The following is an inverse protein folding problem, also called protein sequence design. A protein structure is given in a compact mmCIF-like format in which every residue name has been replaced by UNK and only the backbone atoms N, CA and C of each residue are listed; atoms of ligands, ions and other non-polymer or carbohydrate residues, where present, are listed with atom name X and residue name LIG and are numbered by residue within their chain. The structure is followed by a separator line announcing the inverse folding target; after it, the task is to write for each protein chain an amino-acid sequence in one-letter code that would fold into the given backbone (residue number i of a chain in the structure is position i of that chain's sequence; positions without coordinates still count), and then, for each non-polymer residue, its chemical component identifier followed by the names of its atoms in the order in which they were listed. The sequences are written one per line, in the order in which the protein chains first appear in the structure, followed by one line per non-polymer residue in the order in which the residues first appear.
data_IF_831782247887
#
_entry.id   IF_831782247887
#
_cell.length_a   1.000
_cell.length_b   1.000
_cell.length_c   1.000
_cell.angle_alpha   90.00
_cell.angle_beta   90.00
_cell.angle_gamma   90.00
#
_symmetry.space_group_name_H-M   'P 1'
#
loop_
_entity.id
_entity.type
_entity.pdbx_description
1 polymer ?
#
# COMPACT_ATOMS: atom_id res chain seq x y z
N UNK A 1 -33.08 29.12 49.55
CA UNK A 1 -33.73 29.60 48.83
C UNK A 1 -33.16 29.31 47.05
N UNK A 2 -33.60 27.82 46.87
CA UNK A 2 -33.66 26.24 46.86
C UNK A 2 -34.69 26.64 46.37
N UNK A 3 -34.78 26.38 44.30
CA UNK A 3 -35.34 25.34 43.91
C UNK A 3 -34.63 24.34 43.06
N UNK A 4 -35.54 23.14 42.51
CA UNK A 4 -34.73 22.10 42.36
C UNK A 4 -35.33 21.43 41.42
N UNK A 5 -34.29 20.51 40.74
CA UNK A 5 -34.51 19.12 40.23
C UNK A 5 -35.17 19.14 38.68
N UNK A 6 -34.93 18.21 37.81
CA UNK A 6 -35.25 17.11 37.44
C UNK A 6 -33.95 16.47 36.33
N UNK A 7 -33.49 15.45 36.63
CA UNK A 7 -32.32 14.86 35.89
C UNK A 7 -33.37 13.68 35.00
N UNK A 8 -33.12 13.36 33.75
CA UNK A 8 -33.95 12.04 33.58
C UNK A 8 -32.32 11.21 32.55
N UNK A 9 -32.19 9.89 32.50
CA UNK A 9 -31.16 9.35 32.48
C UNK A 9 -31.23 9.07 30.93
N UNK A 10 -30.14 8.32 30.45
CA UNK A 10 -30.20 7.61 29.37
C UNK A 10 -30.23 5.75 29.43
N UNK A 11 -30.44 5.24 28.54
CA UNK A 11 -29.53 4.06 28.17
C UNK A 11 -29.20 3.90 26.66
N UNK A 12 -27.75 3.46 26.43
CA UNK A 12 -26.84 2.67 26.90
C UNK A 12 -27.39 1.29 26.60
N UNK A 13 -26.89 1.20 25.03
CA UNK A 13 -26.63 -0.45 24.21
C UNK A 13 -25.40 -0.50 23.26
N UNK A 14 -24.44 -1.15 24.13
CA UNK A 14 -23.62 -1.74 22.91
C UNK A 14 -24.23 -2.82 22.18
N UNK A 15 -23.59 -3.11 20.80
CA UNK A 15 -23.89 -4.08 19.95
C UNK A 15 -22.61 -4.60 19.77
N UNK A 16 -22.07 -5.58 20.78
CA UNK A 16 -21.68 -6.90 20.87
C UNK A 16 -21.72 -8.03 19.65
N UNK A 17 -21.26 -8.21 18.90
CA UNK A 17 -21.37 -10.35 18.48
C UNK A 17 -20.60 -10.36 18.41
N UNK A 18 -20.15 -11.30 19.42
CA UNK A 18 -20.01 -12.00 20.37
C UNK A 18 -20.55 -13.19 20.79
N UNK A 19 -20.47 -14.89 21.14
CA UNK A 19 -21.39 -15.73 20.78
C UNK A 19 -22.21 -16.16 20.35
N UNK A 20 -22.24 -17.23 19.41
CA UNK A 20 -22.96 -18.41 18.91
C UNK A 20 -22.00 -19.63 20.18
N UNK A 21 -22.22 -19.71 21.25
CA UNK A 21 -22.15 -20.81 21.91
C UNK A 21 -23.20 -21.34 22.25
N UNK A 22 -23.71 -22.19 21.36
CA UNK A 22 -25.29 -23.25 21.55
C UNK A 22 -24.24 -24.27 22.61
N UNK A 23 -24.92 -24.49 23.99
CA UNK A 23 -25.04 -25.95 24.51
C UNK A 23 -26.32 -26.60 24.82
N UNK A 24 -26.40 -27.88 24.43
CA UNK A 24 -27.09 -29.09 24.90
C UNK A 24 -26.47 -30.27 25.41
N UNK A 25 -26.73 -31.02 25.88
CA UNK A 25 -26.09 -32.17 25.89
C UNK A 25 -26.26 -33.20 25.94
N UNK A 26 -25.45 -34.75 26.12
CA UNK A 26 -26.11 -35.69 25.99
C UNK A 26 -25.49 -37.11 25.04
N UNK A 27 -24.63 -37.89 25.95
CA UNK A 27 -24.25 -39.33 25.63
C UNK A 27 -24.22 -40.16 24.75
N UNK A 28 -23.11 -40.61 24.03
CA UNK A 28 -23.28 -41.76 23.56
C UNK A 28 -22.06 -42.11 22.40
N UNK A 29 -21.58 -42.80 22.32
CA UNK A 29 -20.73 -43.55 20.74
C UNK A 29 -19.84 -42.85 20.34
N UNK A 30 -18.39 -43.72 19.67
CA UNK A 30 -17.58 -43.36 18.95
C UNK A 30 -18.37 -43.90 17.60
N UNK A 31 -17.78 -43.01 16.46
CA UNK A 31 -17.86 -44.02 15.17
C UNK A 31 -17.88 -42.65 13.81
N UNK A 32 -16.76 -42.55 13.45
CA UNK A 32 -16.40 -42.33 11.96
C UNK A 32 -16.94 -41.24 10.73
N UNK A 33 -16.08 -40.27 10.67
CA UNK A 33 -16.61 -39.90 9.37
C UNK A 33 -17.28 -38.39 9.16
N UNK A 34 -16.81 -37.30 9.48
CA UNK A 34 -17.44 -36.07 8.52
C UNK A 34 -16.46 -35.46 7.81
N UNK A 35 -17.18 -34.74 6.79
CA UNK A 35 -16.25 -34.42 5.09
C UNK A 35 -15.96 -32.53 5.31
N UNK A 36 -14.32 -32.65 5.97
CA UNK A 36 -14.23 -31.52 6.08
C UNK A 36 -13.13 -30.85 5.02
N UNK A 37 -13.71 -30.76 3.32
CA UNK A 37 -12.92 -30.52 2.37
C UNK A 37 -13.83 -29.48 1.69
N UNK A 38 -14.78 -29.12 1.69
CA UNK A 38 -15.32 -28.09 0.84
C UNK A 38 -15.08 -26.60 1.27
N UNK A 39 -15.40 -25.91 2.45
CA UNK A 39 -15.06 -25.13 3.02
C UNK A 39 -13.93 -24.49 2.59
N UNK A 40 -12.89 -25.17 3.44
CA UNK A 40 -11.13 -24.96 3.20
C UNK A 40 -11.48 -24.73 1.56
N UNK A 41 -11.53 -26.24 0.93
CA UNK A 41 -11.51 -25.73 -0.99
C UNK A 41 -11.31 -24.54 -1.13
N UNK A 42 -12.83 -23.98 -0.96
CA UNK A 42 -13.47 -22.76 -1.09
C UNK A 42 -12.06 -21.35 -1.10
N UNK A 43 -12.39 -21.67 0.45
CA UNK A 43 -11.12 -20.64 0.82
C UNK A 43 -9.47 -20.45 0.40
N UNK A 44 -8.96 -21.44 0.05
CA UNK A 44 -7.85 -22.05 -0.80
C UNK A 44 -8.45 -21.70 -2.44
N UNK A 45 -9.22 -21.58 -3.29
CA UNK A 45 -9.72 -21.78 -4.47
C UNK A 45 -9.84 -19.94 -4.55
N UNK A 46 -10.45 -19.30 -2.95
CA UNK A 46 -10.42 -17.90 -3.45
C UNK A 46 -9.04 -17.15 -3.58
N UNK A 47 -7.93 -17.89 -2.62
CA UNK A 47 -6.22 -17.41 -2.62
C UNK A 47 -5.68 -17.91 -3.69
N UNK A 48 -6.35 -18.33 -4.76
CA UNK A 48 -5.87 -18.95 -6.06
C UNK A 48 -5.85 -17.85 -6.81
N UNK A 49 -6.97 -16.91 -7.22
CA UNK A 49 -7.40 -16.01 -7.44
C UNK A 49 -6.59 -14.80 -7.46
N UNK A 50 -5.51 -14.95 -7.15
CA UNK A 50 -4.54 -13.65 -6.13
C UNK A 50 -3.40 -13.43 -7.31
N UNK A 51 -3.58 -14.54 -8.10
CA UNK A 51 -1.93 -14.45 -8.98
C UNK A 51 -2.18 -13.51 -10.15
N UNK A 52 -2.28 -12.72 -10.23
CA UNK A 52 -2.22 -11.84 -11.36
C UNK A 52 -1.00 -10.55 -11.69
N UNK A 53 0.67 -10.38 -11.97
CA UNK A 53 0.75 -9.27 -11.75
C UNK A 53 0.13 -8.69 -12.75
N UNK A 54 -0.86 -8.68 -14.13
CA UNK A 54 -1.27 -7.92 -14.92
C UNK A 54 -2.74 -7.23 -14.14
N UNK A 55 -3.00 -6.21 -14.39
CA UNK A 55 -4.53 -5.14 -13.66
C UNK A 55 -5.71 -6.03 -14.16
N UNK A 56 -5.52 -6.97 -15.17
CA UNK A 56 -6.49 -7.88 -15.52
C UNK A 56 -6.89 -9.02 -14.72
N UNK A 57 -5.94 -9.14 -13.68
CA UNK A 57 -6.04 -9.96 -12.70
C UNK A 57 -7.68 -10.01 -11.74
N UNK A 58 -8.33 -11.17 -12.43
CA UNK A 58 -10.25 -11.03 -12.04
C UNK A 58 -9.96 -12.09 -10.89
N UNK A 59 -9.51 -11.37 -9.56
CA UNK A 59 -9.29 -11.54 -8.54
C UNK A 59 -9.12 -10.26 -7.37
N UNK A 60 -9.92 -10.61 -5.90
CA UNK A 60 -10.28 -9.82 -4.99
C UNK A 60 -9.09 -8.49 -4.38
N UNK A 61 -8.39 -7.99 -5.24
CA UNK A 61 -7.24 -7.18 -5.15
C UNK A 61 -7.81 -5.58 -5.72
N UNK A 62 -7.45 -4.54 -4.60
CA UNK A 62 -8.34 -3.39 -4.77
C UNK A 62 -7.55 -2.72 -6.07
N UNK A 63 -8.82 -1.81 -6.71
CA UNK A 63 -7.87 -1.26 -8.00
C UNK A 63 -7.85 0.41 -7.50
N UNK A 64 -6.38 0.75 -7.98
CA UNK A 64 -6.40 2.37 -7.92
C UNK A 64 -6.24 2.88 -9.46
N UNK A 65 -7.30 3.39 -9.48
CA UNK A 65 -7.20 4.43 -10.81
C UNK A 65 -6.73 6.38 -10.51
N UNK A 66 -5.34 6.52 -11.56
CA UNK A 66 -4.88 7.64 -11.26
C UNK A 66 -4.54 8.30 -12.04
N UNK A 67 -3.72 9.52 -12.28
CA UNK A 67 -3.37 10.62 -13.28
C UNK A 67 -2.50 11.43 -12.17
N UNK A 68 -1.00 11.29 -13.14
CA UNK A 68 -0.13 11.74 -12.49
C UNK A 68 0.35 13.18 -13.67
N UNK A 69 0.84 14.22 -12.93
CA UNK A 69 0.78 15.75 -13.05
C UNK A 69 2.05 16.14 -13.11
N UNK A 70 3.02 16.64 -13.77
CA UNK A 70 3.89 17.63 -12.73
C UNK A 70 3.23 19.42 -12.94
N UNK A 71 3.61 20.14 -11.94
CA UNK A 71 3.53 21.69 -11.69
C UNK A 71 4.86 22.05 -11.56
N UNK A 72 5.57 23.02 -12.38
CA UNK A 72 7.20 23.41 -12.29
C UNK A 72 7.07 25.11 -12.14
N UNK A 73 5.74 25.58 -11.86
CA UNK A 73 5.38 26.76 -11.65
C UNK A 73 5.07 27.56 -10.11
N UNK A 74 5.85 28.03 -9.51
CA UNK A 74 5.01 28.55 -7.89
C UNK A 74 3.69 29.13 -7.87
N UNK A 75 3.55 29.98 -8.97
CA UNK A 75 2.04 30.37 -9.48
C UNK A 75 1.33 29.51 -9.81
N UNK A 76 1.64 28.57 -10.39
CA UNK A 76 0.40 27.40 -10.96
C UNK A 76 0.15 26.42 -9.51
N UNK A 77 1.68 26.56 -8.72
CA UNK A 77 1.50 25.68 -7.38
C UNK A 77 0.34 25.96 -6.63
N UNK A 78 0.66 27.56 -6.65
CA UNK A 78 -0.27 28.17 -5.38
C UNK A 78 -1.96 28.28 -5.80
N UNK A 79 -2.27 28.73 -7.36
CA UNK A 79 -3.31 28.15 -8.31
C UNK A 79 -3.87 26.83 -7.41
N UNK A 80 -3.20 25.99 -7.70
CA UNK A 80 -3.60 24.97 -7.79
C UNK A 80 -4.04 24.30 -6.23
N UNK A 81 -3.26 24.34 -5.19
CA UNK A 81 -3.52 24.64 -4.23
C UNK A 81 -4.78 24.92 -3.77
N UNK A 82 -5.18 26.70 -4.08
CA UNK A 82 -5.94 27.49 -3.80
C UNK A 82 -7.28 27.00 -4.06
N UNK A 83 -7.45 26.25 -5.41
CA UNK A 83 -8.42 25.32 -6.29
C UNK A 83 -8.96 24.51 -5.43
N UNK A 84 -7.63 23.18 -5.14
CA UNK A 84 -7.90 21.88 -4.17
C UNK A 84 -8.44 22.55 -2.99
N UNK A 85 -7.88 23.34 -2.46
CA UNK A 85 -9.06 23.96 -1.14
C UNK A 85 -10.48 24.14 -1.37
N UNK A 86 -10.58 24.70 -2.21
CA UNK A 86 -12.30 25.12 -2.34
C UNK A 86 -12.77 23.84 -3.15
N UNK A 87 -12.16 23.00 -3.80
CA UNK A 87 -12.88 21.38 -3.99
C UNK A 87 -12.78 20.28 -3.36
N UNK A 88 -12.28 20.73 -2.24
CA UNK A 88 -11.61 19.38 -1.58
C UNK A 88 -12.56 19.34 -0.13
N UNK A 89 -12.71 19.07 0.90
CA UNK A 89 -14.45 18.80 1.94
C UNK A 89 -12.98 18.68 2.86
N UNK A 90 -11.93 17.90 3.14
CA UNK A 90 -10.86 17.69 3.95
C UNK A 90 -9.42 18.12 3.11
N UNK A 91 -8.25 18.67 3.80
CA UNK A 91 -7.03 18.36 3.49
C UNK A 91 -5.80 18.82 4.79
N UNK A 92 -4.49 18.18 4.45
CA UNK A 92 -3.59 17.88 5.76
C UNK A 92 -2.61 17.86 4.83
N UNK A 93 -1.42 18.32 5.41
CA UNK A 93 -0.24 18.33 5.30
C UNK A 93 0.37 16.32 5.48
N UNK A 94 1.83 15.92 4.83
CA UNK A 94 2.11 14.86 4.79
C UNK A 94 3.49 15.32 4.55
N UNK A 95 4.37 14.32 5.74
CA UNK A 95 5.88 13.89 5.64
C UNK A 95 6.03 12.92 5.63
N UNK A 96 6.32 12.15 4.52
CA UNK A 96 7.05 10.50 4.59
C UNK A 96 7.65 10.34 3.88
N UNK A 97 8.24 9.72 4.69
CA UNK A 97 9.63 8.05 4.24
C UNK A 97 9.13 6.84 3.48
N UNK A 98 9.28 6.91 2.05
CA UNK A 98 8.95 5.90 1.13
C UNK A 98 10.53 5.01 0.97
N UNK A 99 10.08 3.80 1.18
CA UNK A 99 11.47 2.98 0.74
C UNK A 99 10.92 1.99 0.21
N UNK A 100 11.82 1.54 -1.24
CA UNK A 100 11.45 1.24 -2.07
C UNK A 100 12.23 -0.41 -1.75
N UNK A 101 11.35 -1.81 -2.38
CA UNK A 101 12.33 -2.82 -2.24
C UNK A 101 11.55 -3.84 -2.92
N UNK A 102 12.54 -4.72 -3.85
CA UNK A 102 12.58 -5.44 -4.99
C UNK A 102 13.00 -6.79 -4.82
N UNK A 103 12.07 -8.09 -5.02
CA UNK A 103 12.37 -9.09 -4.76
C UNK A 103 12.56 -9.58 -6.41
N UNK A 104 13.94 -9.59 -6.83
CA UNK A 104 14.11 -10.28 -7.95
C UNK A 104 13.91 -12.38 -7.86
N UNK A 105 13.76 -12.58 -8.69
CA UNK A 105 13.90 -13.98 -9.42
C UNK A 105 15.44 -14.60 -9.69
N UNK A 106 15.79 -14.04 -8.61
CA UNK A 106 17.54 -14.63 -8.81
C UNK A 106 17.66 -16.21 -9.16
N UNK A 107 17.83 -16.90 -10.40
CA UNK A 107 18.15 -18.27 -10.94
C UNK A 107 19.42 -18.34 -9.98
N UNK A 108 19.37 -18.25 -8.99
CA UNK A 108 20.48 -18.51 -7.74
C UNK A 108 21.30 -19.72 -8.05
N UNK A 109 22.04 -19.86 -8.91
CA UNK A 109 23.11 -21.31 -9.77
C UNK A 109 23.78 -21.53 -8.91
N UNK A 110 23.11 -22.67 -7.99
CA UNK A 110 24.21 -23.52 -7.04
C UNK A 110 24.76 -24.35 -7.89
N UNK A 111 25.79 -24.29 -8.71
CA UNK A 111 26.42 -25.37 -9.25
C UNK A 111 26.87 -26.37 -8.15
N UNK A 112 25.73 -27.47 -7.70
CA UNK A 112 25.94 -28.46 -7.24
C UNK A 112 24.99 -29.42 -7.44
N UNK A 113 25.63 -30.63 -8.10
CA UNK A 113 24.85 -32.02 -8.69
C UNK A 113 24.74 -32.48 -7.77
N UNK A 114 23.07 -32.36 -7.46
CA UNK A 114 22.77 -33.94 -6.84
C UNK A 114 21.60 -34.44 -7.35
N UNK A 115 21.31 -35.76 -8.08
CA UNK A 115 20.56 -36.00 -8.62
C UNK A 115 19.63 -36.90 -7.75
N UNK A 116 18.20 -35.89 -7.88
CA UNK A 116 16.94 -36.38 -6.61
C UNK A 116 16.56 -36.94 -7.52
N UNK A 117 16.19 -37.93 -7.37
CA UNK A 117 14.82 -39.25 -7.86
C UNK A 117 13.02 -38.46 -7.87
N UNK A 118 12.82 -38.76 -8.90
CA UNK A 118 11.16 -38.44 -8.97
C UNK A 118 10.34 -39.10 -8.17
N UNK A 119 10.31 -38.79 -7.30
CA UNK A 119 8.42 -39.52 -6.30
C UNK A 119 7.88 -38.35 -5.76
N UNK A 120 6.35 -37.99 -6.03
CA UNK A 120 5.95 -37.18 -5.83
C UNK A 120 5.35 -36.91 -4.48
N UNK A 121 4.29 -35.84 -4.50
CA UNK A 121 4.25 -34.72 -3.24
C UNK A 121 5.36 -33.84 -2.83
N UNK A 122 5.53 -32.38 -3.13
CA UNK A 122 5.98 -31.67 -2.34
C UNK A 122 5.26 -30.39 -2.76
N UNK A 123 4.17 -29.27 -2.31
CA UNK A 123 3.70 -28.06 -2.19
C UNK A 123 4.86 -27.26 -2.35
N UNK A 124 5.36 -27.32 -3.33
CA UNK A 124 6.23 -25.76 -3.62
C UNK A 124 5.11 -24.64 -4.35
N UNK A 125 5.19 -23.81 -3.91
CA UNK A 125 3.40 -22.73 -4.12
C UNK A 125 4.69 -22.10 -5.05
N UNK A 126 5.14 -22.57 -6.96
CA UNK A 126 5.21 -22.32 -7.74
C UNK A 126 4.24 -21.14 -8.44
N UNK A 127 4.55 -20.20 -8.99
CA UNK A 127 3.41 -19.45 -10.08
C UNK A 127 3.72 -19.80 -11.63
N UNK A 128 2.87 -21.25 -11.60
CA UNK A 128 2.70 -21.42 -12.74
C UNK A 128 2.07 -20.50 -13.97
N UNK A 129 3.05 -19.44 -14.52
CA UNK A 129 2.20 -19.03 -15.88
C UNK A 129 2.29 -20.05 -16.99
N UNK A 130 0.80 -20.42 -17.29
CA UNK A 130 0.82 -21.10 -18.64
C UNK A 130 0.43 -20.51 -19.90
N UNK A 131 0.96 -19.44 -20.03
CA UNK A 131 1.32 -18.88 -21.53
C UNK A 131 2.89 -18.93 -21.67
N UNK A 132 3.50 -19.50 -22.57
CA UNK A 132 5.16 -19.49 -23.16
C UNK A 132 5.38 -18.05 -24.25
N UNK A 133 6.41 -17.76 -24.58
CA UNK A 133 7.74 -17.25 -23.37
C UNK A 133 8.22 -16.17 -23.39
N UNK A 134 8.35 -15.31 -22.88
CA UNK A 134 9.23 -14.04 -22.86
C UNK A 134 9.61 -14.20 -21.62
N UNK A 135 11.07 -14.72 -20.98
CA UNK A 135 11.92 -14.54 -19.84
C UNK A 135 11.90 -13.10 -19.31
N UNK A 136 10.80 -12.50 -18.70
CA UNK A 136 10.73 -11.35 -18.02
C UNK A 136 11.12 -11.76 -16.63
N UNK A 137 11.95 -11.64 -15.83
CA UNK A 137 12.39 -11.91 -14.40
C UNK A 137 11.46 -11.16 -13.89
N UNK A 138 10.06 -11.99 -13.00
CA UNK A 138 9.31 -11.01 -11.78
C UNK A 138 9.37 -10.53 -11.04
N UNK A 139 10.15 -9.18 -11.05
CA UNK A 139 10.67 -8.53 -10.49
C UNK A 139 8.81 -8.10 -9.09
N UNK A 140 9.04 -8.26 -7.84
CA UNK A 140 8.11 -8.10 -7.42
C UNK A 140 8.42 -6.80 -6.20
N UNK A 141 7.46 -5.51 -6.08
CA UNK A 141 8.15 -4.19 -5.80
C UNK A 141 7.34 -4.04 -4.89
N UNK A 142 7.12 -4.19 -3.61
CA UNK A 142 6.81 -3.16 -2.56
C UNK A 142 7.51 -2.12 -1.45
N UNK A 143 6.52 -1.42 -1.30
CA UNK A 143 6.91 0.14 -0.52
C UNK A 143 6.27 0.04 0.74
N UNK A 144 7.50 0.43 1.37
CA UNK A 144 7.44 0.77 3.36
C UNK A 144 7.41 2.29 3.26
N UNK A 145 5.88 2.94 3.66
CA UNK A 145 5.87 4.45 3.62
C UNK A 145 5.61 4.35 5.20
N UNK A 146 6.36 5.45 5.79
CA UNK A 146 6.34 5.46 7.25
C UNK A 146 6.33 7.36 7.48
N UNK A 147 5.53 7.65 8.58
CA UNK A 147 5.31 9.10 8.72
C UNK A 147 6.53 9.48 9.38
N UNK A 148 7.09 10.74 9.02
CA UNK A 148 7.86 11.60 9.54
C UNK A 148 7.07 12.48 10.77
N UNK A 149 6.32 12.71 10.42
CA UNK A 149 4.94 13.73 10.74
C UNK A 149 4.84 13.57 12.37
N UNK A 150 5.40 14.54 13.78
CA UNK A 150 5.22 14.06 14.70
C UNK A 150 3.96 13.49 15.48
N UNK A 151 3.95 12.36 15.77
CA UNK A 151 2.76 10.81 16.21
C UNK A 151 1.98 11.89 17.07
N UNK A 152 1.91 13.03 17.93
CA UNK A 152 0.96 13.48 19.03
C UNK A 152 0.63 14.17 18.10
N UNK A 153 0.51 14.71 16.82
CA UNK A 153 0.06 15.73 16.34
C UNK A 153 -1.01 15.01 15.31
N UNK A 154 -0.29 13.87 14.68
CA UNK A 154 -1.22 13.06 13.62
C UNK A 154 -1.50 11.68 14.49
N UNK A 155 -2.52 11.54 15.14
CA UNK A 155 -2.44 10.09 15.48
C UNK A 155 -3.07 9.01 14.50
N UNK A 156 -3.40 9.12 13.77
CA UNK A 156 -4.00 8.62 12.71
C UNK A 156 -2.79 7.65 11.58
N UNK A 157 -1.75 8.80 11.55
CA UNK A 157 -0.34 8.56 10.60
C UNK A 157 0.58 7.58 11.46
N UNK A 158 0.11 7.43 12.86
CA UNK A 158 1.48 6.56 13.44
C UNK A 158 1.93 4.88 12.98
N UNK A 159 0.99 4.45 12.05
CA UNK A 159 1.36 3.24 11.43
C UNK A 159 1.78 3.28 10.46
N UNK A 160 3.15 2.53 10.02
CA UNK A 160 4.11 2.26 9.02
C UNK A 160 2.83 1.64 8.03
N UNK A 161 3.20 1.79 6.23
CA UNK A 161 1.97 1.39 5.77
C UNK A 161 3.01 0.36 4.69
N UNK A 162 2.83 -0.90 4.32
CA UNK A 162 3.48 -2.04 3.03
C UNK A 162 2.44 -2.15 2.27
N UNK A 163 2.90 -1.19 0.85
CA UNK A 163 1.78 -1.09 0.07
C UNK A 163 2.55 -1.79 -1.44
N UNK A 164 1.48 -2.46 -1.88
CA UNK A 164 1.99 -3.68 -3.45
C UNK A 164 1.46 -2.41 -4.80
N UNK A 165 2.18 -2.31 -5.35
CA UNK A 165 1.57 -1.39 -6.42
C UNK A 165 2.21 -2.80 -7.52
N UNK A 166 0.92 -2.85 -8.22
CA UNK A 166 0.87 -3.72 -9.40
C UNK A 166 1.44 -3.07 -10.84
N UNK A 167 1.38 -3.99 -12.20
CA UNK A 167 1.82 -3.24 -13.28
C UNK A 167 0.64 -2.25 -13.90
N UNK A 168 1.23 -1.10 -14.37
CA UNK A 168 -0.06 0.17 -14.86
C UNK A 168 -0.58 -0.49 -15.96
N UNK A 169 -1.42 -0.07 -16.41
CA UNK A 169 -2.58 -0.27 -17.59
C UNK A 169 -2.98 0.94 -18.09
N UNK A 170 -2.54 1.68 -19.20
CA UNK A 170 -2.76 2.99 -19.75
C UNK A 170 -3.75 2.56 -20.89
N UNK A 171 -5.11 2.42 -20.45
CA UNK A 171 -6.26 2.21 -21.74
C UNK A 171 -6.48 4.42 -22.73
N UNK A 172 -6.18 5.38 -21.34
CA UNK A 172 -6.64 6.45 -21.47
C UNK A 172 -5.60 7.84 -21.41
N UNK A 173 -6.56 8.83 -20.76
CA UNK A 173 -6.00 9.46 -19.85
C UNK A 173 -5.61 8.77 -17.99
N UNK A 174 -6.95 8.55 -17.77
CA UNK A 174 -6.69 7.64 -16.14
C UNK A 174 -5.44 6.31 -16.82
N UNK A 175 -4.70 5.92 -15.84
CA UNK A 175 -4.36 4.76 -15.66
C UNK A 175 -4.63 4.01 -14.39
N UNK A 176 -4.76 2.83 -14.37
CA UNK A 176 -4.81 1.80 -13.63
C UNK A 176 -3.87 0.64 -13.13
N UNK A 177 -3.55 0.50 -11.99
CA UNK A 177 -2.85 -0.56 -11.07
C UNK A 177 -3.46 -1.66 -10.14
N UNK A 178 -3.35 -2.82 -9.99
CA UNK A 178 -3.80 -2.89 -8.58
C UNK A 178 -3.02 -2.56 -7.40
N UNK A 179 -3.25 -2.53 -6.20
CA UNK A 179 -2.90 -1.74 -5.24
C UNK A 179 -3.31 -2.62 -4.05
N UNK A 180 -2.41 -2.89 -2.99
CA UNK A 180 -2.73 -3.40 -1.73
C UNK A 180 -1.57 -2.54 -0.91
N UNK A 181 -2.53 -2.16 0.47
CA UNK A 181 -2.08 -1.71 1.46
C UNK A 181 -1.99 -2.00 2.73
N UNK A 182 -1.06 -2.32 3.11
CA UNK A 182 -1.37 -2.44 5.04
C UNK A 182 -0.55 -2.30 6.46
N UNK A 183 -1.41 -1.50 7.05
CA UNK A 183 -0.74 -1.11 8.33
C UNK A 183 0.29 -2.12 8.92
N UNK A 184 1.04 -1.31 9.19
CA UNK A 184 1.78 -2.72 9.78
C UNK A 184 3.42 -1.71 10.51
N UNK A 185 3.45 -2.65 12.01
CA UNK A 185 4.70 -2.23 12.49
C UNK A 185 5.73 -3.11 13.10
N UNK A 186 6.79 -2.91 13.46
CA UNK A 186 7.89 -3.53 13.92
C UNK A 186 9.29 -3.22 13.12
N UNK A 187 10.48 -3.70 13.37
CA UNK A 187 12.04 -4.03 12.69
C UNK A 187 11.72 -4.19 10.71
N UNK A 188 10.56 -3.10 9.98
CA UNK A 188 10.06 -4.14 9.12
C UNK A 188 11.44 -4.03 7.90
N UNK A 189 12.06 -2.90 8.19
CA UNK A 189 13.27 -3.36 7.29
C UNK A 189 14.15 -4.24 7.09
N UNK A 190 14.69 -4.54 8.39
CA UNK A 190 15.20 -6.06 8.49
C UNK A 190 13.95 -7.53 8.17
N UNK A 191 13.50 -6.97 8.49
CA UNK A 191 12.29 -8.44 8.07
C UNK A 191 11.83 -8.48 6.62
N UNK A 192 12.39 -7.55 5.85
CA UNK A 192 11.77 -7.97 4.53
C UNK A 192 12.96 -8.06 3.82
N UNK A 193 14.21 -7.49 4.11
CA UNK A 193 15.57 -8.20 3.66
C UNK A 193 15.69 -9.99 4.03
N UNK A 194 15.13 -10.15 5.34
CA UNK A 194 15.25 -11.60 5.95
C UNK A 194 14.02 -12.40 5.30
N UNK A 195 13.05 -11.81 4.59
CA UNK A 195 11.93 -12.57 3.32
C UNK A 195 12.74 -12.18 2.09
N UNK A 196 14.28 -11.39 1.93
CA UNK A 196 15.00 -11.90 0.28
C UNK A 196 14.74 -10.64 -0.34
N UNK A 197 13.85 -9.40 0.24
CA UNK A 197 13.74 -8.44 -0.23
C UNK A 197 15.07 -7.22 -0.46
N UNK A 198 15.28 -6.99 -1.41
CA UNK A 198 16.72 -6.07 -1.47
C UNK A 198 15.95 -4.37 -1.39
N UNK A 199 16.78 -3.67 -0.93
CA UNK A 199 16.09 -2.34 -0.90
C UNK A 199 16.67 -1.76 -2.43
N UNK A 200 15.92 -0.98 -2.84
CA UNK A 200 16.10 -0.25 -4.21
C UNK A 200 16.52 1.38 -4.08
N UNK A 201 15.69 1.69 -3.21
CA UNK A 201 15.67 3.11 -3.57
C UNK A 201 14.83 4.39 -1.99
N UNK A 202 15.31 4.94 -1.19
CA UNK A 202 14.71 5.69 -0.27
C UNK A 202 14.61 7.28 -0.84
N UNK A 203 13.26 7.85 -0.55
CA UNK A 203 13.29 9.07 -0.59
C UNK A 203 12.22 9.62 0.69
N UNK A 204 11.84 11.02 1.03
CA UNK A 204 11.26 11.83 1.70
C UNK A 204 10.23 12.52 0.24
N UNK A 205 8.79 11.98 0.82
CA UNK A 205 7.67 12.65 -0.08
C UNK A 205 7.03 13.65 0.85
N UNK A 206 7.30 15.00 0.56
CA UNK A 206 6.67 16.45 1.48
C UNK A 206 5.44 16.97 0.73
N UNK A 207 4.36 17.37 1.48
CA UNK A 207 3.71 17.75 0.55
C UNK A 207 2.03 17.74 1.12
N UNK A 208 0.77 18.32 0.49
CA UNK A 208 -0.70 18.16 0.74
C UNK A 208 -1.32 17.11 0.61
N UNK A 209 -2.10 16.93 1.30
CA UNK A 209 -3.33 15.58 0.53
C UNK A 209 -4.50 16.38 0.66
N UNK A 210 -5.64 16.32 -0.34
CA UNK A 210 -6.75 16.64 -0.31
C UNK A 210 -7.89 15.70 -0.82
N UNK A 211 -9.12 15.82 0.04
CA UNK A 211 -9.89 14.45 -0.17
C UNK A 211 -11.19 15.12 -0.77
N UNK A 212 -11.62 14.53 -1.73
CA UNK A 212 -13.11 14.81 -2.33
C UNK A 212 -14.05 13.49 -2.15
N UNK A 213 -15.30 13.23 -1.82
CA UNK A 213 -15.39 11.62 -1.83
C UNK A 213 -14.65 10.10 -1.51
N UNK A 214 -14.24 10.05 -3.15
CA UNK A 214 -13.11 8.91 -3.01
C UNK A 214 -11.81 9.36 -3.66
N UNK A 215 -11.97 10.96 -4.40
CA UNK A 215 -11.08 10.74 -5.26
C UNK A 215 -9.93 11.61 -3.91
N UNK A 216 -8.31 11.08 -4.00
CA UNK A 216 -7.85 11.94 -3.03
C UNK A 216 -6.53 12.41 -4.50
N UNK A 217 -6.23 13.45 -3.55
CA UNK A 217 -4.91 14.27 -4.10
C UNK A 217 -3.79 14.57 -3.53
N UNK A 218 -2.59 14.06 -4.02
CA UNK A 218 -1.07 14.16 -3.37
C UNK A 218 -0.63 15.28 -4.11
N UNK A 219 -0.38 16.29 -3.58
CA UNK A 219 0.34 17.31 -4.27
C UNK A 219 1.75 17.55 -3.11
N UNK A 220 2.85 17.02 -4.15
CA UNK A 220 4.10 17.02 -3.35
C UNK A 220 5.72 17.08 -4.16
N UNK A 221 6.55 17.03 -3.28
CA UNK A 221 7.77 17.26 -3.53
C UNK A 221 8.93 16.26 -3.25
N UNK A 222 9.38 15.21 -4.18
CA UNK A 222 10.33 14.50 -3.70
C UNK A 222 11.51 14.76 -3.71
N UNK A 223 12.43 14.47 -2.32
CA UNK A 223 13.50 14.56 -1.47
C UNK A 223 14.66 13.27 -1.97
N UNK A 224 15.34 13.81 -1.96
CA UNK A 224 16.89 12.43 -1.65
C UNK A 224 17.23 13.09 -0.65
N UNK A 225 17.51 12.06 0.34
CA UNK A 225 17.33 11.87 1.91
C UNK A 225 19.47 11.80 1.78
N UNK A 226 19.50 13.11 2.15
CA UNK A 226 21.56 13.43 2.75
C UNK A 226 21.88 13.00 4.04
N UNK A 227 21.11 12.92 5.04
CA UNK A 227 21.15 12.14 6.12
C UNK A 227 21.05 11.67 6.80
N UNK A 228 21.06 9.88 7.27
CA UNK A 228 20.31 9.22 8.33
C UNK A 228 20.61 9.90 9.58
N UNK A 229 19.65 9.62 10.68
CA UNK A 229 19.81 9.70 12.04
C UNK A 229 20.71 8.45 12.22
N UNK A 230 22.00 8.93 12.95
CA UNK A 230 22.80 7.92 13.57
C UNK A 230 21.82 6.97 14.63
N UNK A 231 22.05 5.50 14.76
CA UNK A 231 22.04 4.86 15.74
C UNK A 231 22.61 5.04 16.69
N UNK A 232 22.09 5.65 18.09
CA UNK A 232 23.11 6.13 19.32
C UNK A 232 23.37 4.67 19.93
N UNK A 233 24.69 4.89 20.14
CA UNK A 233 25.47 3.57 20.56
C UNK A 233 24.31 3.01 21.77
N UNK A 234 23.94 1.85 21.97
CA UNK A 234 24.18 1.14 22.55
C UNK A 234 24.38 0.75 23.60
N UNK A 235 23.99 1.32 24.83
CA UNK A 235 24.46 0.84 25.94
C UNK A 235 24.38 -0.56 26.49
N UNK A 236 26.10 -0.66 26.57
CA UNK A 236 26.91 -1.88 27.03
C UNK A 236 25.74 -3.12 27.14
N UNK A 237 25.60 -3.91 26.88
CA UNK A 237 24.77 -5.10 27.98
C UNK A 237 23.03 -5.52 27.06
N UNK A 238 22.97 -4.52 26.18
CA UNK A 238 21.48 -5.12 25.28
C UNK A 238 22.54 -5.94 24.76
N UNK A 239 22.09 -7.35 24.36
CA UNK A 239 22.19 -7.94 23.16
C UNK A 239 21.27 -7.47 21.59
N UNK A 240 22.48 -6.60 21.14
CA UNK A 240 21.72 -5.86 19.84
C UNK A 240 21.31 -6.87 18.77
N UNK A 241 19.87 -7.30 18.83
CA UNK A 241 18.99 -7.02 16.74
C UNK A 241 19.59 -5.97 16.53
N UNK A 242 20.84 -6.22 15.80
CA UNK A 242 21.09 -4.70 14.74
C UNK A 242 20.26 -4.23 13.73
N UNK A 243 18.60 -4.56 13.74
CA UNK A 243 17.90 -3.96 13.32
C UNK A 243 16.53 -2.42 13.42
N UNK A 244 17.39 -1.86 14.05
CA UNK A 244 16.93 -0.44 14.26
C UNK A 244 16.64 0.46 12.88
N UNK A 245 15.80 0.90 12.45
CA UNK A 245 15.57 0.65 11.09
C UNK A 245 15.53 2.53 11.18
N UNK A 246 16.73 2.90 10.16
CA UNK A 246 17.30 4.29 9.99
C UNK A 246 16.21 5.24 9.51
N UNK A 247 15.95 6.29 10.91
CA UNK A 247 15.14 7.43 10.22
C UNK A 247 16.13 8.73 8.95
N UNK A 248 15.41 9.42 8.79
CA UNK A 248 15.88 10.33 7.66
C UNK A 248 15.84 11.61 8.73
N UNK A 249 17.30 12.04 8.69
CA UNK A 249 17.20 13.44 10.12
C UNK A 249 16.97 14.49 8.87
N UNK A 250 18.08 14.53 7.49
CA UNK A 250 18.13 15.33 6.56
C UNK A 250 17.94 15.52 5.43
N UNK A 251 17.21 16.12 4.55
CA UNK A 251 16.83 15.81 2.55
C UNK A 251 16.93 16.75 2.08
N UNK A 252 17.07 17.02 0.87
CA UNK A 252 17.01 17.67 -0.38
C UNK A 252 16.06 17.96 -1.77
N UNK A 253 15.18 18.67 -1.55
CA UNK A 253 14.79 18.60 -2.65
C UNK A 253 15.42 18.04 -4.13
N UNK A 254 15.02 17.63 -4.92
CA UNK A 254 15.30 16.95 -5.89
C UNK A 254 15.02 17.70 -7.16
N UNK A 255 13.79 18.12 -6.97
CA UNK A 255 13.51 19.23 -8.22
C UNK A 255 13.14 20.61 -7.44
N UNK A 256 13.43 21.18 -6.95
CA UNK A 256 13.80 22.76 -6.68
C UNK A 256 12.06 23.68 -7.06
N UNK A 257 12.01 23.99 -8.23
CA UNK A 257 10.63 24.49 -8.43
C UNK A 257 9.60 23.54 -9.44
N UNK A 258 9.65 22.29 -8.80
CA UNK A 258 8.62 21.41 -9.30
C UNK A 258 7.81 20.32 -8.05
N UNK A 259 6.34 19.91 -8.63
CA UNK A 259 5.65 19.42 -7.54
C UNK A 259 4.94 18.43 -8.20
N UNK A 260 5.10 16.67 -7.82
CA UNK A 260 4.15 16.00 -8.56
C UNK A 260 2.71 15.82 -7.66
N UNK A 261 1.88 15.92 -8.55
CA UNK A 261 0.47 15.92 -8.47
C UNK A 261 0.11 14.47 -8.94
N UNK A 262 -0.78 13.90 -7.82
CA UNK A 262 -1.15 12.42 -7.97
C UNK A 262 -2.79 12.25 -7.77
N UNK A 263 -3.79 12.64 -8.43
CA UNK A 263 -4.84 11.88 -8.29
C UNK A 263 -5.44 10.92 -8.52
N UNK A 264 -5.61 10.34 -7.37
CA UNK A 264 -6.56 9.10 -7.67
C UNK A 264 -7.65 8.31 -6.64
N UNK A 265 -7.82 7.35 -7.00
CA UNK A 265 -9.20 6.43 -6.06
C UNK A 265 -8.93 5.84 -6.05
N UNK A 266 -9.34 4.94 -5.10
CA UNK A 266 -9.13 3.26 -4.64
C UNK A 266 -10.46 2.26 -4.66
N UNK A 267 -10.70 1.31 -4.75
CA UNK A 267 -12.08 0.27 -4.98
C UNK A 267 -12.03 -0.76 -5.25
N UNK A 268 -12.85 -1.23 -5.43
CA UNK A 268 -12.86 -2.71 -6.07
C UNK A 268 -12.76 -2.77 -7.41
N UNK A 269 -12.23 -4.01 -7.72
CA UNK A 269 -12.23 -4.18 -9.28
C UNK A 269 -14.04 -3.71 -10.29
N UNK A 270 -14.53 -4.13 -9.49
CA UNK A 270 -15.83 -4.50 -10.32
C UNK A 270 -16.78 -2.96 -10.60
N UNK A 271 -15.88 -1.63 -9.87
CA UNK A 271 -16.16 -0.22 -9.79
C UNK A 271 -15.61 -0.05 -10.86
N UNK A 272 -16.47 0.38 -12.19
CA UNK A 272 -16.21 0.92 -12.97
C UNK A 272 -16.30 2.88 -13.28
N UNK A 273 -17.07 3.26 -11.96
CA UNK A 273 -17.11 4.45 -11.58
C UNK A 273 -16.11 5.40 -11.41
N UNK A 274 -14.58 4.37 -10.67
CA UNK A 274 -13.74 4.98 -10.14
C UNK A 274 -12.67 5.53 -11.44
N UNK A 275 -13.17 5.34 -12.34
CA UNK A 275 -12.21 6.23 -13.47
C UNK A 275 -12.81 7.14 -13.93
N UNK A 276 -14.29 7.07 -14.19
CA UNK A 276 -15.20 8.37 -14.84
C UNK A 276 -14.51 9.80 -13.45
N UNK A 277 -14.82 8.99 -12.09
CA UNK A 277 -14.45 10.00 -11.02
C UNK A 277 -12.80 10.78 -10.94
N UNK A 278 -12.71 10.18 -11.19
CA UNK A 278 -10.98 10.64 -11.57
C UNK A 278 -10.91 11.47 -12.69
N UNK A 279 -11.24 11.10 -13.97
CA UNK A 279 -10.98 11.84 -14.59
C UNK A 279 -11.71 13.19 -14.67
N UNK A 280 -12.98 13.11 -14.00
CA UNK A 280 -13.93 14.53 -13.99
C UNK A 280 -13.53 15.48 -13.20
N UNK A 281 -12.89 14.72 -11.54
CA UNK A 281 -12.47 15.74 -10.65
C UNK A 281 -10.87 16.16 -11.79
N UNK A 282 -10.12 15.97 -12.71
CA UNK A 282 -8.99 16.42 -13.54
C UNK A 282 -9.50 17.55 -14.12
N UNK A 283 -11.12 17.05 -14.23
CA UNK A 283 -11.39 18.27 -15.48
C UNK A 283 -11.58 19.83 -14.73
N UNK A 284 -12.04 19.44 -13.57
CA UNK A 284 -12.35 20.50 -12.27
C UNK A 284 -10.91 21.50 -12.21
N UNK A 285 -9.71 20.72 -12.15
CA UNK A 285 -8.49 21.34 -12.16
C UNK A 285 -7.70 21.96 -13.46
N UNK A 286 -8.56 21.97 -14.42
CA UNK A 286 -8.06 22.27 -16.15
C UNK A 286 -7.93 24.09 -16.06
N UNK A 287 -7.08 24.96 -16.64
CA UNK A 287 -6.02 24.38 -17.37
C UNK A 287 -5.04 23.94 -16.09
N UNK A 288 -4.75 24.09 -15.13
CA UNK A 288 -3.63 24.01 -14.36
C UNK A 288 -3.20 22.65 -14.18
N UNK A 289 -3.78 21.64 -14.28
CA UNK A 289 -3.71 20.20 -14.81
C UNK A 289 -3.68 20.33 -15.84
N UNK A 290 -2.85 19.31 -16.84
CA UNK A 290 -3.28 19.04 -18.29
C UNK A 290 -2.70 17.09 -17.86
N UNK A 291 -4.09 16.87 -18.35
CA UNK A 291 -3.68 15.01 -18.02
C UNK A 291 -3.12 14.79 -19.13
N UNK A 292 -1.85 14.01 -18.87
CA UNK A 292 -0.91 14.23 -19.65
C UNK A 292 -0.27 12.73 -19.64
N UNK A 293 -0.52 12.34 -21.06
CA UNK A 293 0.65 10.60 -20.57
C UNK A 293 1.95 11.23 -20.14
N UNK A 294 2.05 10.31 -18.77
CA UNK A 294 3.46 10.03 -18.56
C UNK A 294 3.86 8.68 -18.88
N UNK A 295 4.79 8.32 -19.77
CA UNK A 295 5.52 7.19 -20.28
C UNK A 295 6.14 6.15 -18.75
N UNK A 296 5.29 5.20 -17.95
CA UNK A 296 5.56 4.53 -17.41
C UNK A 296 6.37 3.28 -17.66
N UNK A 297 7.27 3.29 -18.72
CA UNK A 297 7.96 2.38 -19.24
C UNK A 297 9.67 2.90 -18.72
N UNK A 298 9.38 4.34 -18.37
CA UNK A 298 10.43 5.06 -17.94
C UNK A 298 10.90 4.91 -16.56
N UNK A 299 9.93 4.23 -15.25
CA UNK A 299 9.62 3.62 -14.36
C UNK A 299 10.19 2.24 -14.32
N UNK A 300 10.24 1.59 -14.88
CA UNK A 300 10.46 0.12 -14.86
C UNK A 300 11.52 -0.30 -16.09
N UNK A 301 12.36 0.30 -16.54
CA UNK A 301 13.64 0.34 -16.79
C UNK A 301 14.60 0.93 -16.29
N UNK A 302 15.26 0.02 -15.80
CA UNK A 302 17.05 -0.42 -15.56
C UNK A 302 17.42 -1.52 -15.70
#
# INVERSE_FOLDING_TARGET
MSSSLNETLLPGESGSVAEVLGSSGGIGHSSSTEPTDAATATALTAAFHFTGTSASANGATMQEYFIQSVVSSSQQHELLVTRLRGLSREWSEFCDQEISFQLGSEDRGDSASVPRSISGSTTSAGVLSTVAPAATSSVVNVRLRRSLLPAMQFPDRRLSALRYLGAVETDRTVSRRSCLEVPVTGPLVCFLQELGFEPEFTYVAEGLIFIRGRVKVCVYTVNEVVQFESPAPSMPGVDGISGQDSYPKEWRRVCPNSWLVEISAVGSPADESLQDEVAEFADLLFPVIVPGKLDNSLFMRK
#
